data_IF_989121923125
#
_entry.id   IF_989121923125
#
_cell.length_a   1.000
_cell.length_b   1.000
_cell.length_c   1.000
_cell.angle_alpha   90.00
_cell.angle_beta   90.00
_cell.angle_gamma   90.00
#
_symmetry.space_group_name_H-M   'P 1'
#
loop_
_entity.id
_entity.type
_entity.pdbx_description
1 polymer ?
#
# COMPACT_ATOMS: atom_id res chain seq x y z
N UNK A 1 -10.97 -9.76 27.06
CA UNK A 1 -10.77 -8.07 27.20
C UNK A 1 -12.06 -7.07 27.24
N UNK A 2 -11.71 -5.81 28.29
CA UNK A 2 -13.02 -5.62 29.00
C UNK A 2 -12.98 -4.38 28.39
N UNK A 3 -13.10 -3.52 27.13
CA UNK A 3 -13.12 -2.18 26.61
C UNK A 3 -13.96 -1.16 27.55
N UNK A 4 -13.02 0.31 28.04
CA UNK A 4 -13.31 1.34 29.03
C UNK A 4 -13.23 2.30 27.65
N UNK A 5 -13.98 3.30 27.85
CA UNK A 5 -14.32 4.54 26.60
C UNK A 5 -13.56 5.57 27.65
N UNK A 6 -12.19 5.67 27.63
CA UNK A 6 -11.11 6.68 28.22
C UNK A 6 -9.99 6.56 27.15
N UNK A 7 -9.51 7.48 27.09
CA UNK A 7 -8.10 8.10 26.18
C UNK A 7 -6.82 7.24 26.63
N UNK A 8 -6.60 6.86 28.11
CA UNK A 8 -5.80 6.30 28.57
C UNK A 8 -5.65 5.19 27.93
N UNK A 9 -7.17 4.23 27.71
CA UNK A 9 -7.14 2.66 27.39
C UNK A 9 -7.15 2.96 25.65
N UNK A 10 -7.39 4.04 25.21
CA UNK A 10 -6.69 4.00 23.43
C UNK A 10 -5.37 4.00 23.36
N UNK A 11 -5.04 5.27 24.21
CA UNK A 11 -3.11 4.98 23.82
C UNK A 11 -2.48 3.65 24.31
N UNK A 12 -3.02 2.61 25.62
CA UNK A 12 -2.72 1.79 25.55
C UNK A 12 -2.77 0.38 24.42
N UNK A 13 -3.88 0.28 23.92
CA UNK A 13 -4.35 -0.54 22.66
C UNK A 13 -2.96 -0.26 21.77
N UNK A 14 -2.89 1.28 21.29
CA UNK A 14 -1.79 1.71 20.12
C UNK A 14 -0.66 0.98 20.69
N UNK A 15 0.15 1.42 21.79
CA UNK A 15 0.78 0.72 22.57
C UNK A 15 1.01 -0.65 22.19
N UNK A 16 0.19 -1.54 22.51
CA UNK A 16 0.54 -2.80 22.37
C UNK A 16 0.29 -3.63 20.93
N UNK A 17 -0.25 -2.60 20.41
CA UNK A 17 -0.59 -2.87 18.82
C UNK A 17 0.97 -3.30 18.27
N UNK A 18 1.14 -4.72 17.78
CA UNK A 18 1.94 -5.08 17.26
C UNK A 18 2.46 -4.62 15.54
N UNK A 19 1.44 -4.13 15.34
CA UNK A 19 1.00 -3.15 14.04
C UNK A 19 1.76 -1.65 13.85
N UNK A 20 1.69 -1.49 14.72
CA UNK A 20 2.00 0.04 15.15
C UNK A 20 2.79 0.62 14.02
N UNK A 21 4.28 -0.12 13.94
CA UNK A 21 5.24 0.37 13.34
C UNK A 21 4.70 0.63 11.98
N UNK A 22 4.11 -0.28 10.87
CA UNK A 22 3.06 0.52 9.85
C UNK A 22 3.14 1.77 9.45
N UNK A 23 2.67 2.37 10.40
CA UNK A 23 1.85 3.72 10.51
C UNK A 23 3.56 4.62 9.88
N UNK A 24 4.29 4.31 10.31
CA UNK A 24 5.32 4.54 9.84
C UNK A 24 5.97 4.89 8.08
N UNK A 25 5.21 3.79 7.47
CA UNK A 25 5.10 3.56 6.56
C UNK A 25 4.43 4.09 5.17
N UNK A 26 3.50 5.40 6.05
CA UNK A 26 2.55 6.00 5.16
C UNK A 26 2.80 7.29 5.25
N UNK A 27 2.17 8.41 4.32
CA UNK A 27 2.61 9.38 4.52
C UNK A 27 1.44 10.48 5.38
N UNK A 28 0.83 10.97 6.56
CA UNK A 28 -0.61 11.31 6.76
C UNK A 28 0.12 12.93 6.57
N UNK A 29 -1.60 13.08 6.05
CA UNK A 29 -1.57 15.05 5.58
C UNK A 29 -1.32 15.73 6.86
N UNK A 30 -0.48 16.78 7.26
CA UNK A 30 -0.61 17.42 7.93
C UNK A 30 -1.35 18.72 8.19
N UNK A 31 -2.20 19.05 9.37
CA UNK A 31 -2.90 20.19 9.68
C UNK A 31 -2.24 21.42 9.36
N UNK A 32 -2.77 22.71 9.40
CA UNK A 32 -2.55 23.86 9.56
C UNK A 32 -1.13 24.45 10.51
N UNK A 33 -1.47 23.92 11.66
CA UNK A 33 -0.75 23.91 12.55
C UNK A 33 0.38 22.74 12.93
N UNK A 34 0.64 22.04 12.29
CA UNK A 34 1.88 21.17 11.44
C UNK A 34 1.62 19.92 12.37
N UNK A 35 0.49 19.52 12.98
CA UNK A 35 -0.08 18.10 13.69
C UNK A 35 -0.65 17.18 12.53
N UNK A 36 -0.67 15.74 12.74
CA UNK A 36 -0.90 15.00 11.57
C UNK A 36 -2.02 14.98 12.02
N UNK A 37 -3.11 14.86 10.63
CA UNK A 37 -4.57 14.56 10.60
C UNK A 37 -5.06 13.37 11.30
N UNK A 38 -5.95 12.98 11.68
CA UNK A 38 -7.07 11.71 11.86
C UNK A 38 -7.36 11.51 11.12
N UNK A 39 -6.85 10.80 10.04
CA UNK A 39 -7.45 10.37 8.51
C UNK A 39 -7.75 9.19 8.70
N UNK A 40 -9.16 9.30 7.91
CA UNK A 40 -10.12 8.30 8.04
C UNK A 40 -10.83 7.80 7.18
N UNK A 41 -10.39 8.70 5.60
CA UNK A 41 -10.89 8.55 4.84
C UNK A 41 -10.05 7.53 3.73
N UNK A 42 -9.61 6.28 4.28
CA UNK A 42 -8.97 5.46 4.00
C UNK A 42 -10.07 4.16 2.78
N UNK A 43 -11.23 4.62 2.69
CA UNK A 43 -12.20 3.99 2.02
C UNK A 43 -12.24 4.53 0.63
N UNK A 44 -12.18 5.95 0.35
CA UNK A 44 -12.08 6.63 -0.34
C UNK A 44 -11.20 6.75 -1.59
N UNK A 45 -9.65 7.14 -0.65
CA UNK A 45 -8.31 7.20 -0.70
C UNK A 45 -7.47 6.81 0.17
N UNK A 46 -6.64 5.74 -0.01
CA UNK A 46 -6.09 4.98 0.74
C UNK A 46 -4.49 6.23 1.49
N UNK A 47 -4.42 6.07 2.61
CA UNK A 47 -2.65 7.13 2.55
C UNK A 47 -1.03 6.44 1.95
N UNK A 48 -0.50 7.81 0.93
CA UNK A 48 0.15 7.22 0.47
C UNK A 48 1.15 6.41 0.74
N UNK A 49 1.86 5.30 0.59
CA UNK A 49 3.24 4.74 1.11
C UNK A 49 3.98 5.15 0.71
N UNK A 50 5.70 5.82 1.50
CA UNK A 50 6.73 6.70 1.39
C UNK A 50 7.37 5.51 0.64
N UNK A 51 6.97 4.15 0.23
CA UNK A 51 7.72 3.46 -0.82
C UNK A 51 7.20 3.50 -2.17
N UNK A 52 6.05 4.26 -2.63
CA UNK A 52 5.26 4.43 -4.23
C UNK A 52 6.02 5.29 -4.90
N UNK A 53 6.91 6.17 -4.45
CA UNK A 53 7.58 7.36 -5.18
C UNK A 53 8.94 6.26 -5.65
N UNK A 54 9.40 5.06 -5.21
CA UNK A 54 10.07 4.26 -5.34
C UNK A 54 10.13 3.28 -6.48
N UNK A 55 8.86 3.01 -6.06
CA UNK A 55 8.37 2.72 -7.01
C UNK A 55 8.29 2.80 -9.11
N UNK A 56 7.76 4.17 -8.69
CA UNK A 56 7.35 4.46 -9.86
C UNK A 56 8.61 5.19 -10.42
N UNK A 57 9.48 5.25 -9.55
CA UNK A 57 10.97 6.00 -10.25
C UNK A 57 11.61 4.98 -11.23
N UNK A 58 11.49 3.29 -10.34
CA UNK A 58 11.92 2.44 -11.62
C UNK A 58 11.56 2.13 -12.20
N UNK A 59 10.22 2.31 -12.50
CA UNK A 59 9.28 2.15 -13.94
C UNK A 59 10.17 3.16 -14.89
N UNK A 60 10.15 4.54 -14.69
CA UNK A 60 10.57 5.93 -15.40
C UNK A 60 12.11 5.42 -15.73
N UNK A 61 12.78 4.87 -14.91
CA UNK A 61 13.97 4.19 -15.16
C UNK A 61 14.30 3.23 -16.33
N UNK A 62 13.61 1.70 -15.88
CA UNK A 62 13.68 0.85 -17.13
C UNK A 62 12.61 1.16 -18.17
N UNK A 63 12.00 2.24 -18.43
CA UNK A 63 11.22 3.10 -19.26
C UNK A 63 11.83 3.78 -20.08
N UNK A 64 12.65 4.38 -19.67
CA UNK A 64 14.33 5.08 -19.74
C UNK A 64 14.92 4.18 -21.13
N UNK A 65 15.56 3.18 -20.04
CA UNK A 65 16.38 2.52 -20.52
C UNK A 65 15.79 0.88 -21.69
N UNK A 66 15.07 0.59 -21.51
CA UNK A 66 14.52 -0.29 -22.63
C UNK A 66 13.54 -0.08 -23.26
N UNK A 67 12.66 0.96 -23.48
CA UNK A 67 11.52 1.21 -24.36
C UNK A 67 10.84 0.31 -24.50
N UNK A 68 10.30 -0.03 -25.38
CA UNK A 68 9.35 -1.10 -25.37
C UNK A 68 10.30 -2.43 -25.01
N UNK A 69 11.16 -2.51 -25.18
CA UNK A 69 11.97 -4.07 -24.69
C UNK A 69 11.78 -4.03 -22.90
N UNK A 70 10.61 -3.04 -21.91
CA UNK A 70 10.94 -3.52 -20.89
C UNK A 70 9.69 -4.26 -20.74
N UNK A 71 8.99 -4.50 -21.68
CA UNK A 71 7.64 -5.55 -21.48
C UNK A 71 8.49 -7.35 -20.92
N UNK A 72 10.12 -7.32 -21.82
CA UNK A 72 10.58 -8.29 -21.15
C UNK A 72 11.31 -8.15 -20.43
N UNK A 73 12.42 -7.02 -20.20
CA UNK A 73 13.47 -6.83 -19.68
C UNK A 73 13.87 -5.97 -18.52
N UNK A 74 12.81 -5.49 -18.19
CA UNK A 74 12.45 -4.44 -17.15
C UNK A 74 12.66 -4.93 -15.86
N UNK A 75 12.84 -4.66 -14.82
CA UNK A 75 13.03 -5.49 -13.24
C UNK A 75 12.07 -5.92 -13.06
N UNK A 76 10.87 -5.07 -13.45
CA UNK A 76 9.33 -5.43 -13.32
C UNK A 76 8.63 -5.80 -14.68
N UNK A 77 9.28 -6.98 -15.24
CA UNK A 77 8.44 -7.05 -16.49
C UNK A 77 7.01 -6.70 -17.15
N UNK A 78 6.32 -5.72 -17.94
CA UNK A 78 5.39 -5.33 -17.75
C UNK A 78 4.52 -6.38 -18.17
N UNK A 79 4.92 -7.50 -19.73
CA UNK A 79 3.79 -8.19 -20.17
C UNK A 79 3.28 -9.02 -19.07
N UNK A 80 3.90 -9.57 -18.03
CA UNK A 80 3.21 -10.33 -17.28
C UNK A 80 3.17 -9.92 -15.90
N UNK A 81 2.84 -8.33 -15.84
CA UNK A 81 2.58 -7.76 -14.09
C UNK A 81 1.48 -8.07 -13.26
N UNK A 82 0.48 -8.10 -14.43
CA UNK A 82 -0.79 -8.91 -13.41
C UNK A 82 -0.93 -10.20 -12.52
N UNK A 83 0.36 -11.12 -12.70
CA UNK A 83 0.53 -12.83 -12.00
C UNK A 83 1.00 -12.09 -11.27
N UNK A 84 1.71 -11.15 -10.80
CA UNK A 84 2.95 -10.90 -10.01
C UNK A 84 2.23 -10.67 -8.93
N UNK A 85 0.87 -10.16 -8.35
CA UNK A 85 0.16 -9.66 -7.22
C UNK A 85 -0.84 -10.72 -7.14
N UNK A 86 -1.08 -11.99 -8.09
CA UNK A 86 -2.25 -13.19 -8.25
C UNK A 86 -2.53 -13.77 -6.62
N UNK A 87 -1.05 -14.18 -6.21
CA UNK A 87 -0.88 -15.12 -4.89
C UNK A 87 -1.45 -14.17 -3.89
N UNK A 88 -0.97 -12.85 -3.59
CA UNK A 88 -1.11 -12.08 -2.44
C UNK A 88 -2.54 -11.72 -2.52
N UNK A 89 -3.04 -11.25 -3.74
CA UNK A 89 -4.39 -10.47 -3.56
C UNK A 89 -5.34 -11.90 -3.53
N UNK A 90 -5.21 -13.45 -3.68
CA UNK A 90 -6.30 -14.32 -3.56
C UNK A 90 -5.83 -14.86 -2.04
N UNK A 91 -4.83 -14.64 -1.61
CA UNK A 91 -4.52 -14.80 0.04
C UNK A 91 -5.70 -13.44 0.60
N UNK A 92 -5.57 -12.75 0.31
CA UNK A 92 -6.39 -11.31 0.85
C UNK A 92 -7.59 -11.36 0.93
N UNK A 93 -8.67 -11.44 -0.59
CA UNK A 93 -9.61 -12.09 -0.96
C UNK A 93 -10.16 -13.33 -0.69
N UNK A 94 -9.59 -14.00 -0.31
CA UNK A 94 -10.11 -15.81 0.33
C UNK A 94 -10.28 -16.37 -1.09
N UNK A 95 -9.76 -16.14 -1.79
CA UNK A 95 -10.31 -16.99 -3.30
C UNK A 95 -8.77 -17.71 -4.02
N UNK A 96 -8.94 -18.49 -5.01
CA UNK A 96 -8.31 -19.24 -5.46
C UNK A 96 -7.15 -17.94 -6.58
N UNK A 97 -6.15 -18.64 -7.17
CA UNK A 97 -4.96 -17.89 -7.68
C UNK A 97 -6.06 -17.49 -8.80
N UNK A 98 -6.46 -18.61 -9.48
CA UNK A 98 -6.57 -18.65 -10.86
C UNK A 98 -7.92 -17.96 -10.96
N UNK A 99 -8.60 -17.52 -9.91
CA UNK A 99 -10.26 -16.57 -9.75
C UNK A 99 -9.72 -15.02 -9.84
N UNK A 100 -8.42 -14.59 -9.56
CA UNK A 100 -7.90 -13.45 -9.15
C UNK A 100 -7.25 -12.55 -10.00
N UNK A 101 -7.59 -11.43 -10.47
CA UNK A 101 -6.65 -10.63 -11.72
C UNK A 101 -6.20 -9.45 -11.39
N UNK A 102 -5.29 -8.81 -11.38
CA UNK A 102 -4.88 -7.66 -10.84
C UNK A 102 -5.43 -6.28 -12.46
N UNK A 103 -5.85 -5.53 -11.81
CA UNK A 103 -6.00 -4.82 -13.14
C UNK A 103 -6.30 -3.23 -12.46
N UNK A 104 -6.50 -2.26 -13.16
CA UNK A 104 -6.25 -1.14 -13.14
C UNK A 104 -7.24 -0.08 -12.87
N UNK A 105 -8.45 -0.49 -14.43
CA UNK A 105 -9.86 -0.30 -14.09
C UNK A 105 -10.89 -1.25 -14.08
N UNK A 106 -11.94 -1.46 -13.86
CA UNK A 106 -13.36 -2.24 -14.48
C UNK A 106 -13.25 -2.09 -16.30
#
# INVERSE_FOLDING_TARGET
MTYKNTEEFSLQLDENDELKHYRNEFSIPLQKNGEEHVYLCGNSLGLQSKRTKSFINQELEDWATFGVEGHFHAKNPWMPYHEFLTESYSKIVGAKQSEVVAMNTL
#
